data_IF_365185468578
#
_entry.id   IF_365185468578
#
_cell.length_a   1.000
_cell.length_b   1.000
_cell.length_c   1.000
_cell.angle_alpha   90.00
_cell.angle_beta   90.00
_cell.angle_gamma   90.00
#
_symmetry.space_group_name_H-M   'P 1'
#
loop_
_entity.id
_entity.type
_entity.pdbx_description
1 polymer ?
#
# COMPACT_ATOMS: atom_id res chain seq x y z
N UNK A 1 18.71 -1.29 18.35
CA UNK A 1 18.49 -0.89 17.11
C UNK A 1 17.65 -2.07 16.87
N UNK A 2 16.03 -1.29 16.74
CA UNK A 2 15.01 -2.98 17.60
C UNK A 2 14.54 -3.40 15.78
N UNK A 3 15.22 -4.63 15.57
CA UNK A 3 15.25 -5.46 14.16
C UNK A 3 13.52 -5.77 14.60
N UNK A 4 13.01 -5.22 13.58
CA UNK A 4 11.32 -5.42 13.20
C UNK A 4 11.93 -6.61 12.20
N UNK A 5 12.08 -7.67 12.42
CA UNK A 5 11.97 -9.10 11.51
C UNK A 5 10.79 -9.70 12.00
N UNK A 6 9.83 -9.49 11.51
CA UNK A 6 8.53 -10.17 11.47
C UNK A 6 7.33 -9.94 10.60
N UNK A 7 7.13 -10.48 9.15
CA UNK A 7 6.03 -10.37 8.59
C UNK A 7 5.99 -10.01 7.07
N UNK A 8 7.45 -9.97 6.47
CA UNK A 8 7.92 -9.21 5.29
C UNK A 8 7.54 -10.60 3.95
N UNK A 9 6.43 -10.74 3.16
CA UNK A 9 5.92 -10.75 2.26
C UNK A 9 4.56 -10.66 1.86
N UNK A 10 4.63 -9.19 1.48
CA UNK A 10 3.62 -8.29 1.28
C UNK A 10 3.30 -8.70 -0.32
N UNK A 11 2.09 -9.66 -0.62
CA UNK A 11 2.08 -10.10 -2.15
C UNK A 11 1.91 -9.01 -3.34
N UNK A 12 1.33 -7.67 -2.59
CA UNK A 12 1.13 -6.77 -3.47
C UNK A 12 2.18 -5.51 -3.15
N UNK A 13 2.57 -5.30 -2.39
CA UNK A 13 3.95 -4.16 -1.95
C UNK A 13 4.97 -4.73 -2.48
N UNK A 14 5.40 -3.58 -3.08
CA UNK A 14 6.95 -4.02 -3.31
C UNK A 14 7.93 -3.01 -2.92
N UNK A 15 9.74 -2.77 -2.99
CA UNK A 15 10.00 -2.03 -2.76
C UNK A 15 10.74 -1.27 -3.73
N UNK A 16 10.32 0.05 -4.61
CA UNK A 16 11.79 0.03 -5.40
C UNK A 16 12.59 0.52 -5.08
N UNK A 17 14.04 0.37 -6.02
CA UNK A 17 15.36 1.02 -5.63
C UNK A 17 15.43 2.46 -5.88
N UNK A 18 15.00 3.31 -4.79
CA UNK A 18 15.06 4.86 -4.37
C UNK A 18 16.24 5.27 -3.37
N UNK A 19 16.74 5.88 -3.66
CA UNK A 19 18.38 6.23 -2.46
C UNK A 19 17.37 6.97 -1.26
N UNK A 20 16.38 7.43 -1.48
CA UNK A 20 15.93 7.99 0.26
C UNK A 20 14.69 7.50 0.68
N UNK A 21 13.62 7.25 -0.68
CA UNK A 21 12.35 6.80 -0.54
C UNK A 21 12.15 5.14 0.35
N UNK A 22 11.32 5.11 1.55
CA UNK A 22 11.37 3.67 2.13
C UNK A 22 9.88 3.25 2.02
N UNK A 23 9.10 4.43 1.82
CA UNK A 23 7.83 3.78 0.98
C UNK A 23 7.58 2.27 0.14
N UNK A 24 6.82 1.70 0.77
CA UNK A 24 6.29 0.38 -0.44
C UNK A 24 5.59 0.65 -1.20
N UNK A 25 5.43 0.27 -2.60
CA UNK A 25 4.73 0.81 -3.77
C UNK A 25 3.54 -0.21 -4.07
N UNK A 26 2.55 -0.36 -4.84
CA UNK A 26 1.50 -1.13 -4.72
C UNK A 26 2.15 -1.89 -6.50
N UNK A 27 2.70 -3.12 -6.43
CA UNK A 27 2.53 -3.50 -7.62
C UNK A 27 2.20 -3.56 -8.95
N UNK A 28 2.94 -3.32 -9.95
CA UNK A 28 2.05 -2.67 -11.17
C UNK A 28 1.22 -1.55 -11.15
N UNK A 29 1.46 -0.49 -10.01
CA UNK A 29 0.81 0.56 -9.99
C UNK A 29 2.20 2.13 -9.84
N UNK A 30 1.33 3.27 -9.67
CA UNK A 30 2.38 4.15 -9.58
C UNK A 30 2.20 4.52 -8.27
N UNK A 31 1.23 3.62 -7.12
CA UNK A 31 0.76 4.31 -6.13
C UNK A 31 1.25 3.85 -5.17
N UNK A 32 1.75 5.02 -3.93
CA UNK A 32 2.33 3.99 -2.51
C UNK A 32 1.35 3.98 -1.84
N UNK A 33 1.91 2.71 -1.24
CA UNK A 33 1.23 1.83 0.15
C UNK A 33 -0.22 3.19 0.68
N UNK A 34 0.66 4.45 1.60
CA UNK A 34 0.63 5.38 1.77
C UNK A 34 -0.69 6.48 1.12
N UNK A 35 -0.53 6.32 -0.35
CA UNK A 35 -1.31 7.50 -1.15
C UNK A 35 -2.76 6.46 -1.49
N UNK A 36 -2.89 5.06 -1.04
CA UNK A 36 -4.15 4.11 -1.37
C UNK A 36 -4.51 4.91 0.24
N UNK A 37 -4.21 4.34 1.35
CA UNK A 37 -4.63 4.76 2.44
C UNK A 37 -4.75 6.00 2.80
N UNK A 38 -4.12 7.15 2.29
CA UNK A 38 -4.08 8.50 2.80
C UNK A 38 -5.92 8.86 1.63
N UNK A 39 -6.33 8.69 0.77
CA UNK A 39 -7.02 8.74 -0.02
C UNK A 39 -8.71 8.02 0.35
N UNK A 40 -8.33 6.50 0.76
CA UNK A 40 -9.41 5.81 1.44
C UNK A 40 -10.00 7.05 2.71
N UNK A 41 -8.76 7.66 3.39
CA UNK A 41 -9.22 8.34 4.74
C UNK A 41 -9.57 9.33 4.25
N UNK A 42 -8.95 10.54 3.52
CA UNK A 42 -9.84 11.44 2.77
C UNK A 42 -10.92 11.74 2.35
N UNK A 43 -11.02 10.09 1.83
CA UNK A 43 -12.96 9.98 0.76
C UNK A 43 -13.74 9.69 1.72
N UNK A 44 -12.96 9.20 3.19
CA UNK A 44 -14.01 8.07 3.95
C UNK A 44 -14.57 6.99 3.05
N UNK A 45 -13.65 6.50 1.55
CA UNK A 45 -14.25 5.23 1.19
C UNK A 45 -13.68 3.92 2.02
N UNK A 46 -14.57 3.07 1.43
CA UNK A 46 -14.27 1.22 1.95
C UNK A 46 -13.29 0.86 1.55
N UNK A 47 -12.37 0.01 1.78
CA UNK A 47 -11.23 -0.55 0.93
C UNK A 47 -11.65 -1.11 -0.71
N UNK A 48 -13.05 -1.29 -1.07
CA UNK A 48 -13.64 -1.90 -1.53
C UNK A 48 -14.34 -0.98 -3.07
N UNK A 49 -14.53 0.25 -2.26
CA UNK A 49 -14.56 1.68 -3.17
C UNK A 49 -13.55 2.19 -3.80
N UNK A 50 -12.30 1.49 -2.84
CA UNK A 50 -10.66 2.31 -2.86
C UNK A 50 -10.30 1.57 -3.77
N UNK A 51 -10.29 0.22 -4.24
CA UNK A 51 -10.30 -0.50 -5.43
C UNK A 51 -10.90 -0.58 -6.31
N UNK A 52 -12.08 -0.65 -6.18
CA UNK A 52 -12.85 0.18 -7.74
C UNK A 52 -12.24 1.64 -8.36
N UNK A 53 -11.68 2.81 -7.74
CA UNK A 53 -11.74 3.33 -7.76
C UNK A 53 -10.16 3.61 -8.58
N UNK A 54 -9.15 2.75 -7.99
CA UNK A 54 -7.83 2.95 -8.65
C UNK A 54 -7.62 2.08 -9.69
N UNK A 55 -8.56 0.99 -9.70
CA UNK A 55 -8.55 -0.20 -10.75
C UNK A 55 -7.55 -1.22 -9.74
N UNK A 56 -7.35 -1.25 -8.43
CA UNK A 56 -6.49 -2.10 -7.92
C UNK A 56 -7.34 -3.15 -7.33
N UNK A 57 -6.28 -4.99 -7.20
CA UNK A 57 -7.12 -5.75 -6.29
C UNK A 57 -7.68 -5.33 -5.06
N UNK A 58 -7.98 -5.61 -4.32
CA UNK A 58 -8.99 -5.55 -3.02
C UNK A 58 -7.79 -5.96 -2.17
N UNK A 59 -7.43 -6.76 -2.03
CA UNK A 59 -6.02 -7.62 -1.33
C UNK A 59 -5.01 -6.32 -1.38
N UNK A 60 -4.55 -5.91 -2.29
CA UNK A 60 -3.41 -4.73 -2.38
C UNK A 60 -3.69 -3.64 -2.03
N UNK A 61 -5.35 -3.43 -2.12
CA UNK A 61 -5.61 -1.83 -0.79
C UNK A 61 -5.22 -2.41 0.74
N UNK A 62 -5.96 -3.78 0.95
CA UNK A 62 -5.81 -3.91 2.10
C UNK A 62 -4.31 -4.28 3.07
N UNK A 63 -3.82 -4.67 1.95
CA UNK A 63 -2.46 -4.72 2.46
C UNK A 63 -2.07 -3.13 2.63
N UNK A 64 -2.09 -1.99 2.21
CA UNK A 64 -2.00 -0.99 2.15
C UNK A 64 -2.02 -0.13 3.24
N UNK A 65 -3.50 -0.92 3.99
CA UNK A 65 -3.76 -0.23 5.02
C UNK A 65 -3.45 -1.09 6.00
N UNK A 66 -2.78 -2.37 6.14
CA UNK A 66 -1.91 -2.57 7.12
C UNK A 66 -1.19 -2.11 7.08
N UNK A 67 0.01 -1.61 6.45
CA UNK A 67 0.79 -1.49 6.08
C UNK A 67 1.54 -0.05 6.29
N UNK A 68 0.08 0.32 6.46
CA UNK A 68 0.45 2.32 7.25
C UNK A 68 -0.52 2.56 8.19
#
# INVERSE_FOLDING_TARGET
MTTNAAKTQWQYLEKRPHSWRQQLYVKGSKLTAFTVWSDAIANKMTPEEVADSKELPLAAVLEAIEYC
#
